data_IF_916241668246
#
_entry.id   IF_916241668246
#
_cell.length_a   1.000
_cell.length_b   1.000
_cell.length_c   1.000
_cell.angle_alpha   90.00
_cell.angle_beta   90.00
_cell.angle_gamma   90.00
#
_symmetry.space_group_name_H-M   'P 1'
#
loop_
_entity.id
_entity.type
_entity.pdbx_description
1 polymer ?
#
# COMPACT_ATOMS: atom_id res chain seq x y z
N UNK A 1 -46.27 11.62 10.30
CA UNK A 1 -45.79 10.38 10.48
C UNK A 1 -44.93 9.41 9.03
N UNK A 2 -44.02 10.21 8.72
CA UNK A 2 -43.19 9.51 7.75
C UNK A 2 -42.22 8.63 8.39
N UNK A 3 -42.28 7.37 7.98
CA UNK A 3 -41.52 6.15 9.07
C UNK A 3 -40.65 6.25 7.59
N UNK A 4 -39.31 6.69 7.11
CA UNK A 4 -38.33 6.72 6.36
C UNK A 4 -37.39 4.57 6.75
N UNK A 5 -38.42 3.73 6.03
CA UNK A 5 -37.54 2.78 6.19
C UNK A 5 -36.53 2.82 5.17
N UNK A 6 -35.31 2.99 5.23
CA UNK A 6 -34.52 2.54 4.73
C UNK A 6 -33.98 1.11 4.78
N UNK A 7 -34.37 0.74 3.53
CA UNK A 7 -34.29 -0.21 3.02
C UNK A 7 -33.04 -0.19 2.24
N UNK A 8 -31.86 -0.71 3.45
CA UNK A 8 -30.79 -1.05 2.75
C UNK A 8 -30.51 -2.51 2.33
N UNK A 9 -31.06 -2.43 1.52
CA UNK A 9 -31.26 -4.19 0.79
C UNK A 9 -30.02 -4.75 0.01
N UNK A 10 -29.14 -4.63 0.54
CA UNK A 10 -28.00 -5.04 -0.04
C UNK A 10 -26.96 -5.80 0.60
N UNK A 11 -27.15 -7.31 0.43
CA UNK A 11 -26.54 -8.33 1.74
C UNK A 11 -24.83 -7.66 1.28
N UNK A 12 -24.40 -6.83 0.68
CA UNK A 12 -22.77 -6.20 0.37
C UNK A 12 -22.29 -5.98 1.62
N UNK A 13 -21.43 -6.79 2.29
CA UNK A 13 -20.40 -6.84 3.41
C UNK A 13 -19.63 -5.37 3.27
N UNK A 14 -19.95 -4.51 4.24
CA UNK A 14 -19.33 -3.26 4.42
C UNK A 14 -17.54 -3.48 3.99
N UNK A 15 -17.31 -2.76 3.56
CA UNK A 15 -15.66 -2.82 3.24
C UNK A 15 -15.15 -1.76 4.58
N UNK A 16 -14.20 -2.76 5.24
CA UNK A 16 -13.22 -2.23 6.45
C UNK A 16 -12.12 -1.97 5.98
N UNK A 17 -12.02 -0.66 6.72
CA UNK A 17 -10.21 -0.01 6.94
C UNK A 17 -9.61 -0.40 8.11
N UNK A 18 -7.98 -0.73 7.65
CA UNK A 18 -7.27 -1.22 8.38
C UNK A 18 -5.95 -0.56 8.10
N UNK A 19 -5.35 0.50 8.75
CA UNK A 19 -4.37 1.30 9.25
C UNK A 19 -2.87 0.68 10.03
N UNK A 20 -1.53 0.22 9.13
CA UNK A 20 -0.59 -0.02 10.22
C UNK A 20 0.51 0.88 9.71
N UNK A 21 1.11 1.34 10.83
CA UNK A 21 1.95 2.22 10.62
C UNK A 21 3.67 1.53 11.08
N UNK A 22 4.69 1.53 10.48
CA UNK A 22 6.08 1.21 10.90
C UNK A 22 7.48 2.17 10.56
N UNK A 23 7.95 2.49 11.25
CA UNK A 23 9.64 3.01 11.53
C UNK A 23 10.56 1.79 11.19
N UNK A 24 11.02 1.74 9.81
CA UNK A 24 12.25 1.04 9.72
C UNK A 24 13.65 1.80 9.05
N UNK A 25 14.76 1.78 9.37
CA UNK A 25 15.75 2.50 8.93
C UNK A 25 15.24 3.81 8.66
N UNK A 26 14.95 4.24 9.69
CA UNK A 26 14.47 5.90 9.56
C UNK A 26 13.37 6.15 8.65
N UNK A 27 12.56 5.37 7.66
CA UNK A 27 11.77 5.30 6.96
C UNK A 27 10.25 5.08 7.50
N UNK A 28 9.20 6.45 7.38
CA UNK A 28 7.79 6.19 8.09
C UNK A 28 7.07 5.48 6.89
N UNK A 29 6.65 4.69 7.38
CA UNK A 29 5.66 3.69 6.69
C UNK A 29 4.07 3.64 6.98
N UNK A 30 3.23 4.20 6.35
CA UNK A 30 1.69 3.80 6.28
C UNK A 30 1.34 2.82 5.58
N UNK A 31 0.56 1.97 5.62
CA UNK A 31 -0.08 0.95 4.81
C UNK A 31 -1.42 1.22 4.99
N UNK A 32 -2.29 1.27 4.22
CA UNK A 32 -3.74 1.23 4.76
C UNK A 32 -4.60 0.11 3.82
N UNK A 33 -4.88 -0.88 4.67
CA UNK A 33 -6.04 -1.95 3.68
C UNK A 33 -7.16 -1.48 3.96
N UNK A 34 -8.08 -1.89 2.82
CA UNK A 34 -9.33 -1.68 2.48
C UNK A 34 -9.67 -3.42 2.04
N UNK A 35 -10.73 -3.73 2.82
CA UNK A 35 -11.16 -5.32 2.71
C UNK A 35 -12.65 -5.46 2.86
N UNK A 36 -12.76 -6.53 2.42
CA UNK A 36 -14.52 -6.85 2.78
C UNK A 36 -13.99 -8.53 3.24
N UNK A 37 -14.90 -8.86 4.23
CA UNK A 37 -13.98 -10.02 4.92
C UNK A 37 -12.67 -10.20 5.03
N UNK A 38 -11.78 -11.09 4.65
CA UNK A 38 -10.65 -11.18 4.65
C UNK A 38 -9.95 -10.55 3.75
N UNK A 39 -10.73 -10.57 2.20
CA UNK A 39 -10.33 -10.25 1.13
C UNK A 39 -10.12 -8.96 0.61
N UNK A 40 -8.68 -8.43 0.41
CA UNK A 40 -8.00 -7.16 0.58
C UNK A 40 -8.89 -6.57 -0.75
N UNK A 41 -9.27 -5.43 -1.02
CA UNK A 41 -9.91 -4.90 -2.02
C UNK A 41 -9.04 -4.25 -2.93
N UNK A 42 -8.33 -3.19 -2.01
CA UNK A 42 -7.60 -1.77 -2.53
C UNK A 42 -6.28 -2.05 -1.49
N UNK A 43 -5.38 -1.74 -1.55
CA UNK A 43 -3.97 -0.86 -0.63
C UNK A 43 -3.48 0.08 -1.14
N UNK A 44 -3.10 1.22 -0.21
CA UNK A 44 -2.53 2.13 -0.22
C UNK A 44 -1.42 2.24 0.79
N UNK A 45 -0.11 2.69 0.16
CA UNK A 45 0.76 2.70 0.75
C UNK A 45 1.64 3.78 0.92
N UNK A 46 2.15 5.30 1.87
CA UNK A 46 2.70 5.81 2.06
C UNK A 46 4.15 5.87 2.97
N UNK A 47 5.19 6.07 2.36
CA UNK A 47 6.53 6.02 2.69
C UNK A 47 7.68 7.44 2.65
N UNK A 48 7.32 7.69 3.91
CA UNK A 48 8.55 9.17 3.74
C UNK A 48 10.02 8.45 4.47
N UNK A 49 10.80 8.96 3.09
CA UNK A 49 12.06 8.49 3.40
C UNK A 49 13.06 10.19 3.07
N UNK A 50 13.64 10.15 4.20
CA UNK A 50 14.74 11.05 4.25
C UNK A 50 15.95 10.91 3.93
N UNK A 51 16.61 12.14 3.06
CA UNK A 51 17.50 11.80 2.03
C UNK A 51 18.41 11.48 2.62
N UNK A 52 18.67 11.46 4.22
CA UNK A 52 20.04 10.59 5.45
C UNK A 52 19.77 8.99 5.30
N UNK A 53 18.43 8.60 4.82
CA UNK A 53 18.53 7.09 4.78
C UNK A 53 18.31 6.60 3.20
N UNK A 54 18.05 7.26 2.61
CA UNK A 54 19.09 7.02 1.10
C UNK A 54 20.27 7.37 0.72
N UNK A 55 21.06 7.92 1.86
CA UNK A 55 22.66 8.22 1.88
C UNK A 55 22.74 9.25 0.71
N UNK A 56 21.58 9.93 0.39
CA UNK A 56 21.79 11.26 -0.39
C UNK A 56 21.85 12.55 -0.01
N UNK A 57 21.78 13.57 -0.51
CA UNK A 57 21.85 14.76 0.34
C UNK A 57 21.17 15.84 -0.25
N UNK A 58 20.87 15.47 -1.54
CA UNK A 58 19.97 16.58 -2.78
C UNK A 58 18.86 15.74 -3.45
N UNK A 59 17.29 17.00 -3.69
CA UNK A 59 16.57 16.19 -4.34
C UNK A 59 16.98 15.66 -5.52
N UNK A 60 18.07 16.03 -6.49
CA UNK A 60 18.33 15.70 -7.86
C UNK A 60 19.41 13.96 -7.34
N UNK A 61 20.35 14.04 -6.15
CA UNK A 61 20.74 13.16 -5.88
C UNK A 61 19.51 11.80 -6.02
N UNK A 62 18.43 11.87 -5.05
CA UNK A 62 17.71 11.25 -4.67
C UNK A 62 17.01 11.00 -5.83
N UNK A 63 16.79 12.08 -6.91
CA UNK A 63 16.15 11.23 -8.49
C UNK A 63 17.10 10.39 -9.06
N UNK A 64 18.56 10.92 -9.36
CA UNK A 64 19.33 10.16 -9.70
C UNK A 64 19.12 8.26 -9.15
N UNK A 65 18.76 8.22 -7.89
CA UNK A 65 18.50 6.92 -7.73
C UNK A 65 17.19 6.35 -7.56
N UNK A 66 16.27 6.96 -7.67
CA UNK A 66 15.02 6.29 -7.32
C UNK A 66 14.10 7.07 -8.99
N UNK A 67 14.39 7.39 -9.98
CA UNK A 67 13.96 7.37 -11.38
C UNK A 67 14.17 6.28 -12.41
N UNK A 68 14.93 4.99 -11.99
CA UNK A 68 15.26 3.94 -12.85
C UNK A 68 13.91 2.81 -11.63
N UNK A 69 14.23 3.31 -10.32
CA UNK A 69 13.29 2.26 -9.60
C UNK A 69 11.75 2.71 -10.18
N UNK A 70 11.29 4.08 -10.36
CA UNK A 70 10.03 4.53 -10.62
C UNK A 70 9.66 3.90 -12.16
N UNK A 71 10.64 3.73 -12.98
CA UNK A 71 9.67 3.35 -14.54
C UNK A 71 9.55 1.88 -13.99
N UNK A 72 9.69 1.20 -13.15
CA UNK A 72 9.19 -0.50 -12.86
C UNK A 72 7.60 -0.65 -12.56
N UNK A 73 7.54 0.75 -11.94
CA UNK A 73 6.04 0.57 -11.46
C UNK A 73 5.00 1.33 -12.42
N UNK A 74 5.78 1.60 -13.74
CA UNK A 74 5.06 2.05 -14.26
C UNK A 74 3.96 1.16 -15.41
N UNK A 75 2.66 1.41 -16.13
CA UNK A 75 2.12 0.39 -17.13
C UNK A 75 1.72 -0.60 -16.84
N UNK A 76 1.47 -0.78 -15.42
CA UNK A 76 1.25 -2.57 -14.39
C UNK A 76 -0.75 -2.16 -14.46
N UNK A 77 -1.66 -2.85 -14.60
CA UNK A 77 -2.69 -2.61 -14.33
C UNK A 77 -3.36 -2.39 -12.82
N UNK A 78 -4.04 -1.56 -12.45
CA UNK A 78 -4.74 -1.34 -11.08
C UNK A 78 -3.16 -1.39 -10.18
N UNK A 79 -1.97 -0.47 -10.85
CA UNK A 79 -1.01 0.02 -10.01
C UNK A 79 -0.88 1.53 -10.33
N UNK A 80 -0.52 2.39 -8.69
CA UNK A 80 -0.49 3.64 -9.54
C UNK A 80 1.10 4.01 -8.28
N UNK A 81 1.66 4.87 -9.16
CA UNK A 81 3.27 4.98 -7.84
C UNK A 81 3.85 6.15 -8.05
N UNK A 82 3.82 6.79 -7.61
CA UNK A 82 4.85 7.81 -7.53
C UNK A 82 5.72 8.40 -6.54
N UNK A 83 6.65 9.01 -6.42
CA UNK A 83 7.49 9.94 -5.41
C UNK A 83 7.28 11.36 -6.02
N UNK A 84 7.36 12.03 -4.32
CA UNK A 84 6.91 13.54 -4.45
C UNK A 84 8.64 13.66 -3.73
N UNK A 85 9.31 14.70 -4.57
CA UNK A 85 10.92 15.23 -4.13
C UNK A 85 10.76 16.42 -3.35
N UNK A 86 11.00 16.34 -1.94
CA UNK A 86 10.43 17.15 -0.94
C UNK A 86 11.93 18.39 -0.48
N UNK A 87 11.97 19.21 0.39
CA UNK A 87 13.90 19.44 0.67
C UNK A 87 14.42 18.91 1.20
N UNK A 88 13.96 18.15 2.21
CA UNK A 88 14.59 16.78 3.39
C UNK A 88 14.55 15.58 2.69
N UNK A 89 13.57 14.93 1.94
CA UNK A 89 12.56 14.04 2.58
C UNK A 89 11.97 13.54 0.87
N UNK A 90 12.11 12.30 0.69
CA UNK A 90 10.98 11.87 -0.86
C UNK A 90 9.75 10.91 0.03
N UNK A 91 8.56 11.47 -0.51
CA UNK A 91 7.81 10.38 -0.34
C UNK A 91 6.85 9.35 -1.17
N UNK A 92 7.16 8.07 -1.43
CA UNK A 92 6.55 8.02 -2.16
C UNK A 92 5.47 7.13 -1.68
N UNK A 93 3.97 7.08 -3.03
CA UNK A 93 2.82 6.77 -2.53
C UNK A 93 2.74 5.62 -3.70
N UNK A 94 1.58 4.62 -3.16
CA UNK A 94 1.47 3.58 -4.18
C UNK A 94 -0.13 3.09 -3.70
N UNK A 95 -0.63 2.70 -4.78
CA UNK A 95 -2.01 2.35 -4.46
C UNK A 95 -2.21 0.99 -5.61
N UNK A 96 -2.56 -0.20 -5.11
CA UNK A 96 -3.57 -1.09 -5.71
C UNK A 96 -4.74 -1.53 -5.61
N UNK A 97 -5.67 -1.57 -6.99
CA UNK A 97 -6.75 -1.86 -6.45
C UNK A 97 -6.50 -3.50 -7.16
N UNK A 98 -7.20 -4.25 -6.65
CA UNK A 98 -6.98 -5.81 -6.80
C UNK A 98 -8.56 -5.96 -7.51
N UNK A 99 -8.99 -5.26 -7.98
CA UNK A 99 -10.14 -5.75 -8.95
C UNK A 99 -9.57 -5.43 -10.30
N UNK A 100 -8.47 -4.82 -10.76
CA UNK A 100 -8.07 -4.51 -12.22
C UNK A 100 -7.07 -5.00 -12.32
N UNK A 101 -5.84 -5.12 -10.85
CA UNK A 101 -4.47 -5.04 -11.05
C UNK A 101 -4.24 -6.39 -11.08
N UNK A 102 -2.94 -6.76 -12.13
CA UNK A 102 -2.07 -7.66 -12.19
C UNK A 102 -0.78 -8.12 -11.46
N UNK A 103 -1.77 -8.92 -10.51
CA UNK A 103 -0.94 -9.59 -9.34
C UNK A 103 0.20 -10.15 -9.87
N UNK A 104 0.54 -10.77 -10.63
CA UNK A 104 1.86 -11.39 -10.75
C UNK A 104 3.09 -10.54 -10.70
N UNK A 105 2.72 -9.31 -11.81
CA UNK A 105 3.57 -8.87 -12.21
C UNK A 105 4.01 -7.37 -10.60
N UNK A 106 2.93 -7.41 -10.13
CA UNK A 106 3.20 -6.53 -9.43
C UNK A 106 4.42 -6.80 -7.92
N UNK A 107 3.95 -8.53 -7.75
CA UNK A 107 4.71 -9.15 -7.14
C UNK A 107 6.54 -9.35 -7.03
N UNK A 108 6.49 -9.24 -8.76
CA UNK A 108 7.76 -9.36 -9.20
C UNK A 108 8.64 -7.49 -9.06
N UNK A 109 7.93 -6.48 -8.36
CA UNK A 109 8.11 -5.45 -8.11
C UNK A 109 9.38 -5.38 -7.10
N UNK A 110 10.36 -4.67 -6.93
CA UNK A 110 11.06 -4.19 -5.78
C UNK A 110 10.40 -4.10 -4.78
N UNK A 111 10.52 -5.01 -3.24
CA UNK A 111 10.06 -4.73 -2.06
C UNK A 111 8.58 -4.93 -2.26
N UNK A 112 7.87 -5.65 -3.08
CA UNK A 112 6.60 -6.55 -2.79
C UNK A 112 6.42 -7.64 -2.04
N UNK A 113 5.77 -7.36 -0.88
CA UNK A 113 5.74 -8.62 -0.16
C UNK A 113 4.29 -8.86 0.03
N UNK A 114 4.14 -9.94 -0.82
CA UNK A 114 2.59 -10.83 -1.33
C UNK A 114 2.29 -11.88 -0.39
N UNK A 115 2.05 -11.50 0.82
CA UNK A 115 1.97 -12.42 1.91
C UNK A 115 0.90 -13.46 1.70
N UNK A 116 0.03 -12.74 0.81
CA UNK A 116 -1.55 -13.63 0.92
C UNK A 116 -1.10 -14.90 -0.47
N UNK A 117 -2.42 -15.13 -0.37
CA UNK A 117 -2.70 -16.19 -1.69
C UNK A 117 -2.71 -16.11 -2.85
N UNK A 118 -1.16 -15.89 -3.47
CA UNK A 118 -1.70 -15.91 -4.86
C UNK A 118 -2.17 -16.47 -5.82
N UNK A 119 -2.58 -17.86 -5.26
CA UNK A 119 -2.91 -18.99 -6.35
C UNK A 119 -4.59 -18.48 -7.03
N UNK A 120 -5.14 -17.87 -6.02
CA UNK A 120 -6.54 -17.30 -6.10
C UNK A 120 -6.89 -15.90 -6.80
N UNK A 121 -5.50 -15.29 -6.82
CA UNK A 121 -5.42 -14.03 -6.94
C UNK A 121 -6.15 -13.07 -5.89
N UNK A 122 -6.20 -13.45 -5.04
CA UNK A 122 -6.66 -12.87 -3.69
C UNK A 122 -6.00 -12.38 -2.55
N UNK A 123 -5.70 -11.76 -1.86
CA UNK A 123 -5.08 -11.21 -1.34
C UNK A 123 -5.92 -10.98 0.49
N UNK A 124 -5.03 -12.15 1.26
CA UNK A 124 -5.65 -12.20 2.54
C UNK A 124 -5.31 -11.09 3.61
N UNK A 125 -6.48 -10.38 4.39
CA UNK A 125 -5.79 -9.16 5.57
C UNK A 125 -5.51 -10.10 6.17
N UNK A 126 -5.95 -10.77 6.77
CA UNK A 126 -5.12 -11.50 8.08
C UNK A 126 -3.69 -12.23 7.79
N UNK A 127 -2.94 -12.12 6.87
CA UNK A 127 -1.66 -13.22 6.42
C UNK A 127 -0.87 -11.93 6.48
N UNK A 128 -1.87 -10.73 5.71
CA UNK A 128 -1.02 -9.51 5.44
C UNK A 128 -0.53 -8.28 6.53
N UNK A 129 -1.32 -8.61 7.45
CA UNK A 129 -1.37 -7.92 8.88
C UNK A 129 -0.26 -8.72 9.15
N UNK A 130 -0.61 -9.77 9.91
CA UNK A 130 0.32 -10.80 10.19
C UNK A 130 1.90 -10.59 10.29
N UNK A 131 2.08 -10.54 8.10
CA UNK A 131 3.34 -9.99 7.71
C UNK A 131 4.03 -9.27 8.33
N UNK A 132 3.42 -8.04 8.09
CA UNK A 132 4.12 -6.58 8.40
C UNK A 132 4.18 -6.31 10.00
N UNK A 133 3.31 -6.94 10.82
CA UNK A 133 3.36 -6.97 12.57
C UNK A 133 4.97 -7.73 12.51
N UNK A 134 5.13 -8.82 12.10
CA UNK A 134 6.21 -9.33 12.16
C UNK A 134 7.72 -8.90 11.64
N UNK A 135 7.62 -7.64 10.64
CA UNK A 135 8.32 -7.06 10.31
C UNK A 135 8.59 -5.37 11.22
N UNK A 136 8.17 -5.85 12.00
CA UNK A 136 7.76 -4.33 13.35
C UNK A 136 6.89 -3.64 13.09
N UNK A 137 5.96 -3.49 12.04
CA UNK A 137 4.56 -2.88 11.77
C UNK A 137 3.55 -2.73 12.44
N UNK A 138 2.75 -2.03 13.27
CA UNK A 138 1.67 -1.27 14.66
C UNK A 138 0.74 -1.40 13.61
N UNK A 139 -0.42 -1.72 13.82
CA UNK A 139 -1.80 -1.34 13.93
C UNK A 139 -2.55 -0.49 14.36
N UNK A 140 -2.69 0.72 13.72
CA UNK A 140 -3.76 1.82 14.46
C UNK A 140 -4.90 2.29 14.07
N UNK A 141 -5.36 1.51 13.12
CA UNK A 141 -6.86 1.36 12.84
C UNK A 141 -7.48 0.86 12.21
N UNK A 142 -8.59 0.28 12.74
CA UNK A 142 -9.02 -1.22 12.21
C UNK A 142 -9.56 -2.20 12.58
#
# INVERSE_FOLDING_TARGET
>A
LIALTACGGSDAAEETKTVLKGNIGGVESTITYYSINDEVTRQTTENVMPYSSLNVTSADEARQLLDPMAESFQGIDGLQHGFEYRDDAVVETLSIDYSTADVEKIAELPGSDFSGNLESGKVSLKESLKAFEGQGYTKVEG
#
